data_IF_458012345484
#
_entry.id   IF_458012345484
#
_cell.length_a   1.000
_cell.length_b   1.000
_cell.length_c   1.000
_cell.angle_alpha   90.00
_cell.angle_beta   90.00
_cell.angle_gamma   90.00
#
_symmetry.space_group_name_H-M   'P 1'
#
loop_
_entity.id
_entity.type
_entity.pdbx_description
1 polymer ?
#
# COMPACT_ATOMS: atom_id res chain seq x y z
N UNK A 1 -44.73 -28.19 -41.65
CA UNK A 1 -43.39 -27.86 -40.90
C UNK A 1 -42.36 -28.87 -41.13
N UNK A 2 -41.75 -28.45 -42.04
CA UNK A 2 -40.36 -29.09 -42.40
C UNK A 2 -39.46 -29.75 -41.62
N UNK A 3 -39.39 -31.12 -41.05
CA UNK A 3 -38.21 -31.71 -40.19
C UNK A 3 -36.71 -31.76 -41.01
N UNK A 4 -35.95 -30.89 -40.34
CA UNK A 4 -34.52 -31.38 -40.67
C UNK A 4 -33.92 -33.05 -40.10
N UNK A 5 -33.02 -34.17 -41.43
CA UNK A 5 -32.52 -34.53 -41.27
C UNK A 5 -30.40 -34.22 -40.58
N UNK A 6 -30.51 -35.04 -39.80
CA UNK A 6 -28.97 -35.24 -39.51
C UNK A 6 -27.84 -35.16 -40.45
N UNK A 7 -28.28 -35.20 -41.32
CA UNK A 7 -27.50 -35.38 -42.68
C UNK A 7 -27.45 -33.64 -43.29
N UNK A 8 -28.59 -32.96 -43.47
CA UNK A 8 -28.61 -31.60 -43.35
C UNK A 8 -28.17 -30.83 -42.45
N UNK A 9 -28.88 -30.81 -40.90
CA UNK A 9 -27.60 -30.57 -39.81
C UNK A 9 -26.33 -30.57 -40.00
N UNK A 10 -25.38 -31.39 -40.34
CA UNK A 10 -24.27 -32.06 -40.93
C UNK A 10 -23.64 -31.10 -41.58
N UNK A 11 -24.34 -31.07 -42.94
CA UNK A 11 -23.98 -30.21 -44.26
C UNK A 11 -23.88 -28.99 -43.43
N UNK A 12 -25.15 -28.50 -43.18
CA UNK A 12 -24.66 -26.60 -42.35
C UNK A 12 -23.76 -26.65 -41.73
N UNK A 13 -23.38 -27.22 -40.87
CA UNK A 13 -22.64 -26.76 -39.45
C UNK A 13 -21.51 -26.99 -40.43
N UNK A 14 -20.77 -27.27 -41.34
CA UNK A 14 -19.73 -28.02 -42.52
C UNK A 14 -19.43 -27.11 -43.33
N UNK A 15 -20.96 -26.32 -43.73
CA UNK A 15 -20.64 -25.30 -44.86
C UNK A 15 -20.74 -24.19 -44.14
N UNK A 16 -20.96 -23.28 -42.91
CA UNK A 16 -20.54 -22.50 -42.23
C UNK A 16 -19.00 -22.53 -41.43
N UNK A 17 -18.54 -23.54 -40.84
CA UNK A 17 -17.49 -23.97 -40.85
C UNK A 17 -16.36 -23.52 -42.16
N UNK A 18 -16.62 -24.45 -43.39
CA UNK A 18 -16.05 -24.45 -44.31
C UNK A 18 -16.08 -22.32 -44.60
N UNK A 19 -16.96 -21.60 -44.71
CA UNK A 19 -17.16 -20.36 -45.09
C UNK A 19 -16.98 -19.15 -43.98
N UNK A 20 -15.53 -20.09 -43.12
CA UNK A 20 -15.06 -19.07 -42.53
C UNK A 20 -14.79 -18.82 -41.03
N UNK A 21 -16.40 -19.22 -40.41
CA UNK A 21 -16.30 -18.97 -39.11
C UNK A 21 -16.10 -19.83 -38.08
N UNK A 22 -14.88 -19.91 -37.31
CA UNK A 22 -14.16 -20.38 -36.70
C UNK A 22 -14.39 -20.55 -35.48
N UNK A 23 -15.21 -19.82 -34.28
CA UNK A 23 -16.03 -19.46 -33.10
C UNK A 23 -17.36 -20.43 -32.91
N UNK A 24 -16.56 -21.75 -32.39
CA UNK A 24 -17.49 -22.71 -31.82
C UNK A 24 -19.43 -22.04 -31.37
N UNK A 25 -19.34 -21.24 -30.74
CA UNK A 25 -20.23 -20.58 -29.94
C UNK A 25 -21.11 -19.71 -31.00
N UNK A 26 -20.61 -19.24 -32.33
CA UNK A 26 -21.06 -18.33 -33.39
C UNK A 26 -21.79 -19.57 -34.06
N UNK A 27 -21.06 -20.53 -34.54
CA UNK A 27 -21.39 -21.85 -35.61
C UNK A 27 -22.79 -22.11 -34.82
N UNK A 28 -23.10 -22.52 -33.66
CA UNK A 28 -24.11 -23.23 -32.96
C UNK A 28 -25.09 -21.94 -32.99
N UNK A 29 -24.63 -21.20 -32.85
CA UNK A 29 -26.05 -19.97 -32.94
C UNK A 29 -26.59 -19.80 -34.36
N UNK A 30 -25.68 -19.75 -35.67
CA UNK A 30 -25.95 -19.59 -36.73
C UNK A 30 -26.56 -21.00 -37.29
N UNK A 31 -25.89 -22.00 -36.64
CA UNK A 31 -27.08 -23.71 -37.11
C UNK A 31 -28.30 -23.35 -36.78
N UNK A 32 -28.21 -23.10 -35.26
CA UNK A 32 -29.58 -23.17 -34.73
C UNK A 32 -30.78 -22.05 -35.27
N UNK A 33 -30.40 -20.49 -35.51
CA UNK A 33 -31.56 -19.98 -36.73
C UNK A 33 -31.48 -20.20 -37.84
N UNK A 34 -30.60 -21.07 -38.53
CA UNK A 34 -30.35 -21.43 -39.97
C UNK A 34 -31.62 -22.49 -40.12
N UNK A 35 -31.75 -23.07 -39.01
CA UNK A 35 -32.32 -24.51 -38.73
C UNK A 35 -33.25 -24.28 -38.53
N UNK A 36 -34.00 -23.16 -37.53
CA UNK A 36 -35.21 -22.49 -37.41
C UNK A 36 -35.57 -22.16 -38.59
N UNK A 37 -35.57 -21.35 -39.18
CA UNK A 37 -35.90 -20.67 -40.00
C UNK A 37 -36.00 -21.16 -41.61
N UNK A 38 -35.45 -22.38 -41.92
CA UNK A 38 -35.61 -23.63 -42.69
C UNK A 38 -37.04 -24.25 -42.31
N UNK A 39 -37.25 -24.95 -41.09
CA UNK A 39 -37.80 -25.79 -40.50
C UNK A 39 -39.44 -24.91 -40.74
N UNK A 40 -39.54 -23.68 -40.38
CA UNK A 40 -40.90 -22.96 -40.74
C UNK A 40 -40.89 -22.46 -42.20
N UNK A 41 -39.79 -21.95 -42.95
CA UNK A 41 -40.42 -21.69 -43.88
C UNK A 41 -40.34 -22.48 -45.12
N UNK A 42 -39.60 -23.60 -45.07
CA UNK A 42 -39.51 -24.86 -46.30
C UNK A 42 -40.93 -25.36 -46.77
N UNK A 43 -41.18 -25.72 -47.52
CA UNK A 43 -42.47 -26.39 -48.05
C UNK A 43 -42.10 -27.70 -47.87
N UNK A 44 -42.94 -28.82 -47.61
CA UNK A 44 -42.81 -30.44 -47.51
C UNK A 44 -42.06 -30.74 -48.83
N UNK A 45 -42.24 -30.23 -50.07
CA UNK A 45 -41.94 -30.37 -51.84
C UNK A 45 -40.85 -29.82 -51.73
N UNK A 46 -40.16 -29.00 -50.95
CA UNK A 46 -39.32 -27.82 -51.46
C UNK A 46 -38.17 -28.15 -51.38
N UNK A 47 -37.15 -27.36 -52.50
CA UNK A 47 -35.47 -28.15 -52.55
C UNK A 47 -35.00 -27.28 -51.36
N UNK A 48 -34.44 -28.12 -50.57
CA UNK A 48 -33.44 -27.93 -49.59
C UNK A 48 -32.36 -26.83 -50.16
N UNK A 49 -31.70 -27.26 -50.70
CA UNK A 49 -30.38 -26.76 -50.90
C UNK A 49 -30.70 -25.17 -51.59
N UNK A 50 -31.47 -24.75 -52.63
CA UNK A 50 -32.09 -23.54 -53.08
C UNK A 50 -32.45 -22.85 -51.79
N UNK A 51 -32.76 -23.64 -50.67
CA UNK A 51 -33.89 -22.77 -49.89
C UNK A 51 -32.79 -22.55 -48.85
N UNK A 52 -31.57 -23.11 -48.51
CA UNK A 52 -30.67 -23.21 -47.75
C UNK A 52 -29.49 -21.85 -48.31
N UNK A 53 -28.97 -21.88 -49.74
CA UNK A 53 -28.84 -20.96 -50.14
C UNK A 53 -29.36 -19.72 -50.54
N UNK A 54 -30.55 -19.49 -50.40
CA UNK A 54 -31.30 -18.03 -50.25
C UNK A 54 -31.17 -17.48 -48.56
N UNK A 55 -31.66 -18.98 -47.99
CA UNK A 55 -30.81 -18.51 -46.32
C UNK A 55 -30.07 -17.65 -45.68
N UNK A 56 -28.67 -18.69 -46.19
CA UNK A 56 -27.20 -18.64 -45.57
C UNK A 56 -27.39 -17.08 -46.02
N UNK A 57 -27.87 -16.73 -47.20
CA UNK A 57 -27.48 -15.21 -48.13
C UNK A 57 -28.24 -13.92 -47.17
N UNK A 58 -28.90 -14.44 -46.43
CA UNK A 58 -29.86 -13.12 -45.75
C UNK A 58 -28.79 -12.72 -44.60
N UNK A 59 -27.81 -13.76 -43.97
CA UNK A 59 -26.82 -13.15 -42.75
C UNK A 59 -25.52 -12.34 -43.17
N UNK A 60 -24.78 -12.12 -44.61
CA UNK A 60 -24.02 -11.39 -44.56
C UNK A 60 -24.30 -10.88 -45.84
N UNK A 61 -23.58 -9.62 -45.97
CA UNK A 61 -23.48 -8.66 -47.22
C UNK A 61 -22.46 -9.17 -48.48
N UNK A 62 -21.42 -9.73 -48.05
CA UNK A 62 -19.90 -10.31 -48.60
C UNK A 62 -19.58 -11.78 -48.71
N UNK A 63 -19.80 -11.93 -47.46
CA UNK A 63 -18.70 -13.22 -46.97
C UNK A 63 -19.45 -13.56 -45.74
N UNK A 64 -19.80 -14.87 -45.14
CA UNK A 64 -20.23 -15.27 -44.12
C UNK A 64 -19.11 -15.35 -43.05
N UNK A 65 -18.21 -15.00 -43.29
CA UNK A 65 -17.34 -14.55 -42.30
C UNK A 65 -16.92 -13.00 -41.67
N UNK A 66 -17.41 -12.15 -42.49
CA UNK A 66 -17.72 -10.96 -41.96
C UNK A 66 -18.00 -10.42 -40.60
N UNK A 67 -19.25 -11.82 -40.49
CA UNK A 67 -19.73 -11.48 -39.14
C UNK A 67 -18.83 -12.23 -37.83
N UNK A 68 -17.87 -13.26 -38.04
CA UNK A 68 -16.96 -13.75 -37.11
C UNK A 68 -15.91 -12.58 -36.83
N UNK A 69 -15.87 -11.29 -37.74
CA UNK A 69 -15.12 -10.25 -37.67
C UNK A 69 -15.73 -9.28 -37.04
N UNK A 70 -16.90 -8.56 -37.68
CA UNK A 70 -17.58 -8.03 -36.86
C UNK A 70 -18.08 -8.33 -35.37
N UNK A 71 -18.03 -9.14 -35.07
CA UNK A 71 -18.16 -10.30 -33.49
C UNK A 71 -16.49 -9.73 -32.49
N UNK A 72 -16.06 -9.83 -33.56
CA UNK A 72 -14.36 -10.10 -32.54
C UNK A 72 -13.84 -8.72 -32.92
N UNK A 73 -14.37 -7.79 -33.71
CA UNK A 73 -14.20 -6.43 -33.60
C UNK A 73 -15.04 -5.94 -32.45
N UNK A 74 -16.31 -6.17 -32.19
CA UNK A 74 -16.88 -5.41 -31.27
C UNK A 74 -16.61 -6.07 -30.01
N UNK A 75 -16.03 -6.80 -29.16
CA UNK A 75 -15.71 -7.75 -28.31
C UNK A 75 -14.60 -7.36 -28.41
N UNK A 76 -13.49 -6.76 -28.79
CA UNK A 76 -12.06 -6.45 -29.07
C UNK A 76 -11.84 -5.15 -28.55
N UNK A 77 -12.72 -4.36 -29.57
CA UNK A 77 -12.41 -2.74 -29.68
C UNK A 77 -13.59 -2.54 -28.56
N UNK A 78 -14.55 -2.85 -27.99
CA UNK A 78 -15.55 -2.14 -26.98
C UNK A 78 -14.69 -2.07 -25.81
N UNK A 79 -14.72 -3.26 -25.51
CA UNK A 79 -13.66 -3.48 -24.22
C UNK A 79 -12.30 -2.90 -23.94
N UNK A 80 -11.30 -3.04 -25.26
CA UNK A 80 -10.72 -2.13 -25.41
C UNK A 80 -10.43 -0.52 -25.35
N UNK A 81 -11.55 -0.06 -25.92
CA UNK A 81 -11.73 1.69 -25.94
C UNK A 81 -12.38 1.59 -24.24
N UNK A 82 -13.57 0.67 -23.92
CA UNK A 82 -13.84 0.78 -22.21
C UNK A 82 -12.32 0.91 -21.16
N UNK A 83 -11.44 0.15 -21.49
CA UNK A 83 -10.27 0.30 -20.88
C UNK A 83 -9.40 1.50 -20.72
N UNK A 84 -9.30 1.48 -22.06
CA UNK A 84 -8.38 3.13 -22.36
C UNK A 84 -9.08 4.19 -21.66
N UNK A 85 -10.62 4.16 -21.66
CA UNK A 85 -11.55 5.34 -21.14
C UNK A 85 -10.97 5.03 -19.42
N UNK A 86 -11.38 4.10 -18.77
CA UNK A 86 -11.08 3.80 -17.19
C UNK A 86 -9.48 4.19 -17.23
N UNK A 87 -8.76 3.56 -17.72
CA UNK A 87 -7.63 4.12 -17.62
C UNK A 87 -7.16 5.30 -17.63
N UNK A 88 -7.65 6.47 -18.67
CA UNK A 88 -6.89 7.59 -18.54
C UNK A 88 -7.92 8.47 -17.51
N UNK A 89 -8.98 7.72 -17.06
CA UNK A 89 -10.24 8.46 -15.98
C UNK A 89 -9.25 8.20 -14.76
N UNK A 90 -8.82 6.96 -14.15
CA UNK A 90 -8.28 6.67 -13.10
C UNK A 90 -7.23 7.37 -12.65
N UNK A 91 -6.29 7.47 -14.43
CA UNK A 91 -5.03 8.62 -13.92
C UNK A 91 -5.07 9.64 -13.51
N UNK A 92 -6.26 10.25 -14.17
CA UNK A 92 -6.82 11.79 -14.43
C UNK A 92 -6.89 12.17 -12.42
N UNK A 93 -8.06 11.05 -12.06
CA UNK A 93 -8.47 11.10 -10.84
C UNK A 93 -7.36 11.01 -9.89
N UNK A 94 -6.56 9.90 -9.63
CA UNK A 94 -5.57 9.90 -9.01
C UNK A 94 -4.57 11.31 -8.54
N UNK A 95 -3.92 11.88 -10.11
CA UNK A 95 -3.05 12.63 -10.06
C UNK A 95 -3.79 14.01 -9.56
N UNK A 96 -5.17 14.20 -9.30
CA UNK A 96 -5.96 15.26 -8.84
C UNK A 96 -6.06 15.07 -7.14
N UNK A 97 -6.45 14.07 -7.07
CA UNK A 97 -6.34 13.41 -5.53
C UNK A 97 -4.74 13.36 -4.56
N UNK A 98 -3.80 13.02 -5.77
CA UNK A 98 -2.09 13.33 -5.14
C UNK A 98 -1.96 14.57 -5.35
N UNK A 99 -2.50 15.63 -6.05
CA UNK A 99 -2.24 16.65 -5.73
C UNK A 99 -2.96 17.93 -4.79
N UNK A 100 -4.06 17.63 -4.83
CA UNK A 100 -4.76 17.72 -3.71
C UNK A 100 -4.57 17.58 -2.33
N UNK A 101 -4.13 16.19 -2.24
CA UNK A 101 -3.56 15.59 -0.96
C UNK A 101 -1.54 15.84 -0.45
N UNK A 102 -1.32 16.39 -1.60
CA UNK A 102 0.12 17.55 -1.01
C UNK A 102 -0.27 18.60 -0.56
N UNK A 103 -1.27 19.32 -1.12
CA UNK A 103 -1.52 20.75 -0.94
C UNK A 103 -2.21 20.92 0.40
N UNK A 104 -3.28 19.93 0.70
CA UNK A 104 -3.75 19.25 2.15
C UNK A 104 -2.16 19.28 3.26
N UNK A 105 -1.45 18.36 2.82
CA UNK A 105 -0.43 17.94 3.94
C UNK A 105 0.77 18.98 4.11
N UNK A 106 0.99 19.86 2.64
CA UNK A 106 1.48 21.44 2.76
C UNK A 106 0.60 22.30 3.99
N UNK A 107 -0.56 22.57 3.64
CA UNK A 107 -1.19 23.17 4.83
C UNK A 107 -1.71 23.17 6.04
N UNK A 108 -1.55 21.78 6.58
CA UNK A 108 -1.60 21.18 7.80
C UNK A 108 -3.35 20.55 7.52
N UNK A 109 -3.91 20.62 6.40
CA UNK A 109 -5.67 20.56 6.72
C UNK A 109 -6.05 19.18 6.82
N UNK A 110 -6.93 18.90 7.59
CA UNK A 110 -7.61 17.29 7.63
C UNK A 110 -7.98 16.86 5.94
N UNK A 111 -7.45 15.72 5.97
CA UNK A 111 -8.46 14.98 5.35
C UNK A 111 -7.17 14.34 3.98
N UNK A 112 -5.72 15.42 4.16
CA UNK A 112 -4.44 15.10 3.49
C UNK A 112 -3.61 13.52 3.38
N UNK A 113 -3.93 13.27 4.33
CA UNK A 113 -3.99 10.94 4.62
C UNK A 113 -4.83 10.56 3.15
N UNK A 114 -6.38 10.86 3.62
CA UNK A 114 -7.37 9.86 2.89
C UNK A 114 -6.54 10.15 1.31
N UNK A 115 -6.98 11.58 1.09
CA UNK A 115 -6.42 12.09 -0.37
C UNK A 115 -5.12 11.10 -0.91
N UNK A 116 -3.73 11.24 -0.10
CA UNK A 116 -3.08 10.52 -0.66
C UNK A 116 -3.02 8.73 -0.72
N UNK A 117 -3.26 8.08 0.51
CA UNK A 117 -4.31 6.68 0.25
C UNK A 117 -4.89 6.71 -0.59
N UNK A 118 -5.72 7.49 -0.98
CA UNK A 118 -6.84 6.88 -2.71
C UNK A 118 -6.18 6.98 -3.58
N UNK A 119 -5.39 8.08 -4.01
CA UNK A 119 -4.96 8.89 -4.81
C UNK A 119 -3.76 7.69 -5.69
N UNK A 120 -2.68 7.32 -4.37
CA UNK A 120 -1.73 6.03 -4.72
C UNK A 120 -2.76 4.88 -4.71
N UNK A 121 -3.63 4.57 -4.15
CA UNK A 121 -3.94 3.08 -3.93
C UNK A 121 -4.84 3.27 -5.85
N UNK A 122 -5.56 4.49 -6.13
CA UNK A 122 -5.99 4.17 -7.60
C UNK A 122 -4.77 3.78 -8.94
N UNK A 123 -4.04 4.75 -8.32
CA UNK A 123 -2.77 4.71 -9.08
C UNK A 123 -2.52 3.37 -9.17
N UNK A 124 -1.59 2.52 -7.98
CA UNK A 124 -1.24 1.38 -8.18
C UNK A 124 -2.25 0.06 -8.68
N UNK A 125 -3.30 0.13 -8.42
CA UNK A 125 -4.38 -0.72 -8.41
C UNK A 125 -4.88 -0.63 -9.76
N UNK A 126 -5.67 -0.01 -9.92
CA UNK A 126 -6.43 0.75 -11.20
C UNK A 126 -5.47 0.91 -12.80
N UNK A 127 -5.22 1.86 -12.22
CA UNK A 127 -4.08 2.91 -13.33
C UNK A 127 -3.08 1.84 -14.03
N UNK A 128 -2.21 1.52 -13.42
CA UNK A 128 -1.16 0.56 -13.71
C UNK A 128 -1.13 -0.43 -13.85
N UNK A 129 -2.30 -1.48 -13.46
CA UNK A 129 -2.61 -2.70 -13.74
C UNK A 129 -3.25 -2.39 -15.20
N UNK A 130 -3.85 -1.42 -15.91
CA UNK A 130 -4.87 -1.21 -17.34
C UNK A 130 -3.63 -0.50 -18.08
N UNK A 131 -2.86 0.18 -18.03
CA UNK A 131 -1.44 0.71 -18.20
C UNK A 131 -0.36 -0.65 -19.22
N UNK A 132 -0.23 -1.42 -18.27
CA UNK A 132 -0.11 -2.75 -18.30
C UNK A 132 -0.91 -3.73 -19.04
N UNK A 133 -1.67 -3.70 -18.85
CA UNK A 133 -2.74 -5.08 -19.82
C UNK A 133 -3.00 -4.62 -21.39
N UNK A 134 -3.05 -2.91 -21.30
CA UNK A 134 -3.32 -2.22 -23.30
C UNK A 134 -1.83 -2.21 -23.99
N UNK A 135 -0.79 -2.04 -22.80
CA UNK A 135 0.70 -2.39 -23.56
C UNK A 135 0.97 -4.03 -24.14
N UNK A 136 0.67 -4.93 -22.84
CA UNK A 136 1.31 -5.97 -23.17
C UNK A 136 0.53 -6.80 -24.58
N UNK A 137 -0.89 -5.93 -25.03
CA UNK A 137 -1.02 -6.59 -26.26
C UNK A 137 -1.16 -5.57 -27.02
N UNK A 138 -0.24 -4.61 -27.50
CA UNK A 138 0.57 -4.47 -28.67
C UNK A 138 2.10 -4.83 -28.62
N UNK A 139 2.30 -4.93 -27.63
CA UNK A 139 3.78 -5.59 -27.80
C UNK A 139 3.73 -6.93 -28.48
N UNK A 140 4.60 -7.41 -29.80
CA UNK A 140 5.06 -8.13 -30.74
C UNK A 140 5.61 -9.22 -29.61
N UNK A 141 6.90 -8.53 -29.47
CA UNK A 141 7.70 -9.42 -28.68
C UNK A 141 7.42 -10.01 -27.11
N UNK A 142 8.35 -11.39 -26.56
CA UNK A 142 7.74 -11.79 -25.70
C UNK A 142 8.76 -11.00 -24.61
N UNK A 143 10.25 -10.18 -24.71
CA UNK A 143 11.24 -9.42 -24.27
C UNK A 143 10.32 -8.28 -23.72
N UNK A 144 9.80 -7.61 -25.17
CA UNK A 144 9.04 -6.53 -24.58
C UNK A 144 8.12 -6.60 -23.59
N UNK A 145 6.97 -7.50 -23.91
CA UNK A 145 6.12 -8.00 -22.92
C UNK A 145 6.35 -8.21 -21.37
N UNK A 146 7.61 -8.49 -21.26
CA UNK A 146 8.57 -8.68 -20.30
C UNK A 146 9.11 -7.67 -19.68
N UNK A 147 9.69 -6.17 -20.30
CA UNK A 147 9.85 -5.11 -20.08
C UNK A 147 8.34 -4.14 -19.32
N UNK A 148 7.69 -4.27 -20.04
CA UNK A 148 6.12 -3.80 -19.61
C UNK A 148 5.49 -4.32 -18.47
N UNK A 149 5.75 -5.83 -18.24
CA UNK A 149 5.73 -6.23 -16.75
C UNK A 149 6.53 -5.90 -15.73
N UNK A 150 7.73 -6.25 -15.84
CA UNK A 150 8.40 -5.78 -14.62
C UNK A 150 8.61 -3.94 -14.59
N UNK A 151 7.91 -3.24 -15.33
CA UNK A 151 8.04 -1.62 -15.59
C UNK A 151 6.99 -1.16 -14.45
N UNK A 152 5.59 -1.94 -15.04
CA UNK A 152 4.55 -1.59 -14.19
C UNK A 152 4.57 -1.95 -12.92
N UNK A 153 5.34 -3.41 -12.68
CA UNK A 153 5.71 -3.81 -11.18
C UNK A 153 6.14 -3.01 -10.22
N UNK A 154 7.73 -2.51 -10.89
CA UNK A 154 8.48 -1.82 -10.36
C UNK A 154 7.76 -0.29 -10.10
N UNK A 155 7.05 0.24 -10.83
CA UNK A 155 6.30 1.30 -10.70
C UNK A 155 5.62 1.66 -9.43
N UNK A 156 4.57 -0.01 -9.58
CA UNK A 156 3.57 0.31 -8.48
C UNK A 156 4.10 -0.43 -7.26
N UNK A 157 5.33 -0.77 -6.98
CA UNK A 157 6.05 -1.24 -5.79
C UNK A 157 6.77 0.45 -5.31
N UNK A 158 6.63 1.27 -6.46
CA UNK A 158 7.80 2.64 -5.89
C UNK A 158 6.59 3.58 -5.43
N UNK A 159 5.63 3.35 -5.99
CA UNK A 159 4.22 3.61 -5.48
C UNK A 159 3.77 3.37 -3.89
N UNK A 160 3.88 2.48 -3.74
CA UNK A 160 3.44 2.19 -2.53
C UNK A 160 4.44 2.58 -1.71
N UNK A 161 5.71 2.37 -2.02
CA UNK A 161 7.20 2.76 -1.35
C UNK A 161 6.53 4.39 -0.47
N UNK A 162 6.11 5.43 -2.01
CA UNK A 162 5.96 6.58 -1.54
C UNK A 162 5.11 6.78 -0.49
N UNK A 163 3.98 5.81 -0.73
CA UNK A 163 2.80 6.24 0.16
C UNK A 163 2.94 5.83 1.75
N UNK A 164 3.35 4.83 1.93
CA UNK A 164 4.73 4.20 3.23
C UNK A 164 5.67 5.53 4.19
N UNK A 165 5.80 5.93 2.91
CA UNK A 165 6.92 6.94 3.21
C UNK A 165 6.48 7.98 4.09
N UNK A 166 5.65 8.54 3.59
CA UNK A 166 4.70 9.72 3.35
C UNK A 166 3.61 9.65 4.67
N UNK A 167 3.14 8.19 4.96
CA UNK A 167 1.93 8.23 6.42
C UNK A 167 3.29 7.38 7.47
N UNK A 168 4.74 7.54 7.19
CA UNK A 168 5.22 7.14 8.27
C UNK A 168 5.13 5.62 9.12
N UNK A 169 4.44 4.91 7.95
CA UNK A 169 4.29 3.28 8.34
C UNK A 169 5.80 2.73 8.35
N UNK A 170 5.67 1.47 8.79
CA UNK A 170 6.98 0.79 9.26
C UNK A 170 7.05 -0.23 7.33
N UNK A 171 8.46 -0.60 7.85
CA UNK A 171 8.81 -0.72 6.27
C UNK A 171 9.08 -0.46 4.82
N UNK A 172 8.71 1.25 5.48
CA UNK A 172 9.12 1.83 4.30
C UNK A 172 10.62 2.05 3.84
N UNK A 173 11.26 1.85 4.53
CA UNK A 173 13.37 1.99 4.02
C UNK A 173 13.28 0.47 3.28
N UNK A 174 12.86 -0.24 3.78
CA UNK A 174 13.37 -1.95 3.72
C UNK A 174 12.19 -1.89 2.08
N UNK A 175 10.95 -1.26 1.64
CA UNK A 175 10.40 -1.57 0.42
C UNK A 175 10.88 -0.80 -0.54
N UNK A 176 11.38 0.54 0.06
CA UNK A 176 12.64 1.16 -0.67
C UNK A 176 13.53 0.02 -1.51
N UNK A 177 14.30 -0.11 -1.24
CA UNK A 177 15.49 -0.95 -1.01
C UNK A 177 15.15 -2.15 -2.59
N UNK A 178 14.17 -2.73 -1.78
CA UNK A 178 13.71 -3.58 -2.89
C UNK A 178 13.38 -3.09 -4.30
N UNK A 179 12.25 -2.12 -3.97
CA UNK A 179 11.93 -1.48 -5.11
C UNK A 179 12.70 -0.63 -6.14
N UNK A 180 13.83 0.11 -6.13
CA UNK A 180 15.31 0.31 -6.34
C UNK A 180 16.10 -0.76 -6.75
N UNK A 181 15.82 -1.98 -5.85
CA UNK A 181 16.95 -3.31 -6.36
C UNK A 181 16.46 -3.99 -7.62
N UNK A 182 15.18 -4.10 -7.67
CA UNK A 182 14.42 -4.71 -8.79
C UNK A 182 14.25 -3.75 -10.31
N UNK A 183 14.64 -2.19 -10.28
CA UNK A 183 14.23 -1.38 -11.18
C UNK A 183 15.96 -1.35 -11.59
N UNK A 184 17.18 -1.36 -10.80
CA UNK A 184 18.47 -1.56 -10.99
C UNK A 184 18.78 -2.47 -11.67
N UNK A 185 18.47 -3.99 -10.73
CA UNK A 185 19.01 -5.33 -11.45
C UNK A 185 18.54 -6.11 -12.23
N UNK A 186 17.41 -5.87 -11.73
CA UNK A 186 15.98 -6.31 -12.72
C UNK A 186 15.58 -6.09 -14.25
N UNK A 187 15.00 -4.57 -14.10
CA UNK A 187 14.35 -3.73 -15.06
C UNK A 187 15.23 -3.15 -16.36
N UNK A 188 16.35 -2.62 -15.37
CA UNK A 188 17.04 -1.76 -16.28
C UNK A 188 17.99 -2.61 -17.39
N UNK A 189 18.95 -3.99 -16.72
CA UNK A 189 19.22 -4.42 -17.70
C UNK A 189 18.58 -5.15 -18.85
N UNK A 190 17.44 -5.71 -18.19
CA UNK A 190 16.03 -6.16 -19.57
C UNK A 190 15.65 -4.86 -20.39
N UNK A 191 15.51 -3.61 -20.36
CA UNK A 191 15.23 -2.29 -20.71
C UNK A 191 16.55 -2.16 -21.64
N UNK A 192 18.05 -2.20 -21.14
CA UNK A 192 18.88 -1.70 -22.61
C UNK A 192 19.26 -2.96 -22.98
N UNK A 193 18.98 -3.83 -22.80
CA UNK A 193 19.68 -5.37 -24.08
C UNK A 193 18.52 -5.25 -24.89
N UNK A 194 17.16 -4.79 -24.87
CA UNK A 194 15.72 -5.13 -25.65
C UNK A 194 16.20 -4.21 -26.70
N UNK A 195 16.30 -2.55 -25.60
CA UNK A 195 16.13 -1.58 -26.59
C UNK A 195 17.34 -1.07 -27.84
N UNK A 196 18.94 -1.23 -27.57
CA UNK A 196 19.71 -1.02 -27.67
C UNK A 196 20.10 -1.45 -29.30
N UNK A 197 19.09 -2.96 -28.77
CA UNK A 197 19.39 -4.21 -30.53
C UNK A 197 18.30 -3.10 -31.50
N UNK A 198 17.18 -2.19 -31.20
CA UNK A 198 16.74 -2.01 -32.72
C UNK A 198 17.37 -0.46 -32.35
N UNK A 199 17.90 -0.12 -33.81
CA UNK A 199 18.55 1.30 -34.11
C UNK A 199 17.47 2.43 -33.54
N UNK A 200 16.46 2.31 -34.18
CA UNK A 200 15.32 3.77 -34.21
C UNK A 200 14.90 3.92 -32.54
N UNK A 201 15.26 2.55 -31.61
CA UNK A 201 14.75 3.18 -30.02
C UNK A 201 15.90 3.24 -29.35
N UNK A 202 17.55 2.84 -30.04
CA UNK A 202 18.83 2.60 -29.05
C UNK A 202 18.85 3.99 -28.36
N UNK A 203 18.99 5.31 -28.98
CA UNK A 203 19.24 6.45 -28.25
C UNK A 203 18.33 7.02 -27.13
N UNK A 204 16.91 6.54 -27.24
CA UNK A 204 15.95 6.85 -26.53
C UNK A 204 15.96 6.07 -25.20
N UNK A 205 16.84 4.78 -25.57
CA UNK A 205 16.88 3.71 -24.67
C UNK A 205 18.15 3.86 -23.36
N UNK A 206 18.74 4.80 -24.16
CA UNK A 206 20.13 5.28 -23.38
C UNK A 206 20.16 6.30 -22.34
N UNK A 207 19.18 7.49 -22.87
CA UNK A 207 18.39 8.44 -22.45
C UNK A 207 17.79 8.55 -21.69
N UNK A 208 16.19 7.02 -21.75
CA UNK A 208 16.01 7.17 -20.44
C UNK A 208 16.57 5.89 -19.08
N UNK A 209 17.66 5.33 -19.66
CA UNK A 209 18.30 4.93 -18.68
C UNK A 209 19.22 5.25 -17.99
N UNK A 210 19.73 6.35 -18.42
CA UNK A 210 20.72 7.43 -17.14
C UNK A 210 19.56 8.17 -16.79
N UNK A 211 17.97 8.55 -17.21
CA UNK A 211 17.21 9.16 -16.00
C UNK A 211 17.24 8.19 -15.16
N UNK A 212 16.60 6.58 -14.90
CA UNK A 212 16.16 6.13 -14.83
C UNK A 212 17.33 5.69 -13.33
N UNK A 213 18.71 5.64 -13.43
CA UNK A 213 19.68 5.75 -12.83
C UNK A 213 19.72 7.07 -11.61
N UNK A 214 20.00 8.18 -12.22
CA UNK A 214 19.51 9.36 -11.81
C UNK A 214 18.69 9.67 -11.24
N UNK A 215 17.09 8.90 -11.37
CA UNK A 215 16.26 8.90 -10.57
C UNK A 215 16.11 8.35 -9.26
N UNK A 216 16.65 7.03 -9.37
CA UNK A 216 17.10 5.49 -8.54
C UNK A 216 18.05 6.16 -7.68
N UNK A 217 18.87 7.38 -7.86
CA UNK A 217 19.99 7.84 -7.44
C UNK A 217 20.03 8.68 -6.12
N UNK A 218 18.54 9.69 -7.02
CA UNK A 218 17.78 10.29 -5.65
C UNK A 218 17.38 10.04 -4.79
N UNK A 219 16.20 8.97 -4.75
CA UNK A 219 15.58 8.11 -4.10
C UNK A 219 16.45 7.78 -3.22
N UNK A 220 17.45 7.33 -3.51
CA UNK A 220 18.38 6.69 -2.74
C UNK A 220 19.02 7.22 -1.29
N UNK A 221 19.17 9.00 -1.90
CA UNK A 221 19.14 10.26 -0.86
C UNK A 221 18.42 10.50 0.22
N UNK A 222 17.28 10.13 -0.13
CA UNK A 222 15.94 10.19 0.75
C UNK A 222 15.64 9.07 1.48
N UNK A 223 16.56 7.99 1.46
CA UNK A 223 16.69 7.00 2.69
C UNK A 223 17.59 6.94 3.50
N UNK A 224 17.43 6.57 4.55
CA UNK A 224 18.07 6.71 5.79
C UNK A 224 19.46 5.83 5.51
N UNK A 225 20.33 6.20 5.71
CA UNK A 225 21.82 4.87 5.55
C UNK A 225 21.63 4.18 7.06
N UNK A 226 22.10 3.50 6.80
CA UNK A 226 21.93 1.95 8.08
C UNK A 226 23.05 2.60 9.07
N UNK A 227 24.16 3.33 8.86
CA UNK A 227 24.57 4.38 9.96
C UNK A 227 23.69 5.01 10.73
N UNK A 228 23.66 5.97 9.72
CA UNK A 228 22.32 6.97 10.13
C UNK A 228 21.72 6.34 11.06
N UNK A 229 20.77 5.47 10.40
CA UNK A 229 19.74 5.16 11.77
C UNK A 229 20.45 4.06 13.06
N UNK A 230 21.12 3.92 13.15
CA UNK A 230 22.04 3.44 13.94
C UNK A 230 22.41 4.64 14.88
N UNK A 231 22.85 5.70 14.49
CA UNK A 231 23.71 6.72 15.21
C UNK A 231 22.14 7.67 15.87
N UNK A 232 20.89 7.46 15.20
CA UNK A 232 19.80 7.76 15.71
C UNK A 232 18.86 6.86 16.76
N UNK A 233 19.45 5.38 16.55
CA UNK A 233 19.40 5.29 18.01
C UNK A 233 20.00 5.32 19.18
N UNK A 234 21.27 5.58 18.70
CA UNK A 234 21.99 5.48 19.90
C UNK A 234 21.68 7.15 20.24
N UNK A 235 21.78 7.94 19.52
CA UNK A 235 21.27 9.33 20.61
C UNK A 235 19.82 9.18 21.08
N UNK A 236 18.83 8.33 20.64
CA UNK A 236 17.57 8.28 21.46
C UNK A 236 17.78 7.56 22.69
N UNK A 237 18.28 6.55 22.68
CA UNK A 237 18.96 5.78 23.69
C UNK A 237 19.77 6.47 24.33
N UNK A 238 20.84 7.31 24.62
CA UNK A 238 20.82 8.39 25.09
C UNK A 238 20.35 9.08 25.80
N UNK A 239 19.72 9.63 25.40
CA UNK A 239 18.70 10.76 25.77
C UNK A 239 17.87 10.08 26.93
N UNK A 240 17.40 8.99 26.24
CA UNK A 240 16.56 8.32 27.65
C UNK A 240 16.95 8.07 28.94
N UNK A 241 18.62 7.47 28.72
CA UNK A 241 19.02 6.62 29.48
C UNK A 241 19.51 8.52 30.26
N UNK A 242 19.78 9.47 29.93
CA UNK A 242 20.26 10.73 30.21
C UNK A 242 18.75 11.10 31.43
N UNK A 243 17.92 11.75 30.97
CA UNK A 243 16.20 11.67 31.42
C UNK A 243 16.45 10.51 32.74
N UNK A 244 16.51 9.32 32.49
CA UNK A 244 17.02 8.34 33.59
C UNK A 244 17.37 8.79 34.62
N UNK A 245 18.83 9.14 34.55
CA UNK A 245 20.05 9.85 35.82
C UNK A 245 19.41 11.00 36.02
N UNK A 246 18.29 12.04 35.53
CA UNK A 246 18.08 13.35 35.91
C UNK A 246 17.33 12.85 37.17
N UNK A 247 16.20 11.83 36.31
CA UNK A 247 15.03 11.28 37.55
C UNK A 247 15.28 11.00 38.49
N UNK A 248 16.69 9.81 38.62
CA UNK A 248 17.11 9.19 39.65
C UNK A 248 17.99 10.13 40.30
N UNK A 249 18.78 11.44 39.96
CA UNK A 249 19.02 12.05 40.89
C UNK A 249 18.07 12.83 41.49
N UNK A 250 17.01 13.41 40.83
CA UNK A 250 15.56 14.15 41.34
C UNK A 250 15.17 13.25 42.83
N UNK A 251 15.05 12.14 42.39
CA UNK A 251 14.42 11.44 43.32
C UNK A 251 15.59 10.70 44.83
N UNK A 252 16.34 11.02 44.16
CA UNK A 252 17.39 11.06 45.51
C UNK A 252 17.70 11.81 47.02
N UNK A 253 17.57 14.03 45.64
CA UNK A 253 17.68 14.92 46.28
C UNK A 253 16.50 15.44 46.95
N UNK A 254 15.10 14.56 46.43
CA UNK A 254 13.64 15.18 47.52
C UNK A 254 13.24 14.30 48.41
N UNK A 255 12.14 14.64 49.02
CA UNK A 255 11.68 13.74 50.39
C UNK A 255 10.87 12.67 49.72
N UNK A 256 11.40 11.34 50.45
CA UNK A 256 10.82 10.48 50.38
C UNK A 256 8.65 10.91 49.81
N UNK A 257 8.58 10.17 49.02
CA UNK A 257 7.23 9.81 48.29
C UNK A 257 5.92 9.35 49.62
N UNK A 258 5.39 10.04 50.10
CA UNK A 258 4.72 10.09 51.10
C UNK A 258 3.48 9.57 50.62
N UNK A 259 2.53 10.13 49.82
CA UNK A 259 1.15 9.21 49.09
C UNK A 259 1.22 7.81 48.79
N UNK A 260 0.18 7.47 48.53
CA UNK A 260 0.05 5.89 47.99
C UNK A 260 0.06 6.07 47.07
N UNK A 261 -1.29 7.04 46.52
CA UNK A 261 -0.91 7.68 44.40
C UNK A 261 -0.17 7.92 44.10
N UNK A 262 1.31 8.69 45.05
CA UNK A 262 2.57 8.88 44.03
C UNK A 262 2.87 7.95 44.20
N UNK A 263 3.35 6.58 44.97
CA UNK A 263 3.78 5.72 44.96
C UNK A 263 3.55 4.54 43.96
N UNK A 264 2.31 4.73 43.88
CA UNK A 264 2.01 4.05 42.91
C UNK A 264 1.63 3.87 41.24
N UNK A 265 1.91 5.20 40.84
CA UNK A 265 2.06 6.34 39.84
C UNK A 265 3.40 6.12 39.46
N UNK A 266 4.56 6.27 40.50
CA UNK A 266 5.94 5.56 40.23
C UNK A 266 6.51 4.34 39.98
N UNK A 267 6.00 3.19 41.12
CA UNK A 267 6.17 1.89 40.47
C UNK A 267 5.12 1.43 39.03
N UNK A 268 3.94 2.03 38.83
CA UNK A 268 2.82 1.91 37.80
C UNK A 268 4.68 2.11 36.23
N UNK A 269 5.14 3.64 36.25
CA UNK A 269 5.48 3.79 35.73
C UNK A 269 6.84 2.73 35.30
N UNK A 270 7.51 2.74 36.48
CA UNK A 270 8.98 1.59 36.14
C UNK A 270 8.57 0.53 35.67
N UNK A 271 7.38 -0.18 36.37
CA UNK A 271 7.00 -1.57 35.38
C UNK A 271 6.86 -1.36 34.08
N UNK A 272 6.33 -0.42 33.13
CA UNK A 272 5.63 -0.27 32.41
C UNK A 272 7.20 0.05 31.20
N UNK A 273 7.90 1.01 31.64
CA UNK A 273 9.07 1.90 31.19
C UNK A 273 10.07 0.45 30.95
N UNK A 274 10.18 -0.57 31.95
CA UNK A 274 11.24 -2.07 32.14
C UNK A 274 10.90 -3.02 31.20
N UNK A 275 9.37 -3.26 31.31
CA UNK A 275 8.95 -3.54 29.60
C UNK A 275 9.03 -3.22 28.16
N UNK A 276 9.08 -2.23 28.26
CA UNK A 276 9.12 -1.51 26.71
C UNK A 276 11.05 -1.41 26.49
N UNK A 277 11.56 -1.14 28.16
CA UNK A 277 13.29 -1.68 27.07
C UNK A 277 13.33 -3.06 27.29
N UNK A 278 12.87 -3.47 27.90
CA UNK A 278 13.05 -5.15 27.79
C UNK A 278 12.74 -5.39 26.51
N UNK A 279 11.61 -4.86 25.39
CA UNK A 279 11.27 -5.36 24.50
C UNK A 279 11.81 -4.94 23.38
N UNK A 280 12.74 -3.55 23.72
CA UNK A 280 13.52 -3.17 22.80
C UNK A 280 15.03 -4.17 22.34
N UNK A 281 15.25 -4.27 23.83
CA UNK A 281 16.54 -4.17 23.97
C UNK A 281 17.41 -5.73 24.19
N UNK A 282 16.53 -6.24 24.64
CA UNK A 282 16.51 -7.55 25.76
C UNK A 282 16.80 -7.38 26.92
N UNK A 283 16.97 -6.43 27.74
CA UNK A 283 17.41 -6.17 28.97
C UNK A 283 16.45 -5.30 29.87
N UNK A 284 16.40 -5.00 30.71
CA UNK A 284 15.51 -4.45 31.64
C UNK A 284 15.94 -2.45 32.17
N UNK A 285 16.93 -2.65 32.04
CA UNK A 285 17.53 -1.77 31.99
C UNK A 285 19.16 -1.07 30.89
N UNK A 286 18.62 0.27 30.51
CA UNK A 286 19.64 0.73 29.60
C UNK A 286 21.25 1.29 30.62
N UNK A 287 22.10 0.51 30.36
CA UNK A 287 23.45 0.69 31.02
C UNK A 287 24.55 2.04 30.56
N UNK A 288 25.26 2.63 31.17
CA UNK A 288 26.33 3.58 30.64
C UNK A 288 26.93 3.23 29.56
N UNK A 289 27.23 1.96 28.98
CA UNK A 289 27.78 1.40 28.01
C UNK A 289 26.97 0.61 26.92
N UNK A 290 25.94 1.01 27.00
CA UNK A 290 24.20 0.75 26.18
C UNK A 290 25.31 0.76 24.56
N UNK A 291 25.94 1.50 24.05
CA UNK A 291 26.50 1.86 22.55
C UNK A 291 26.86 0.14 22.26
N UNK A 292 28.32 0.07 23.29
CA UNK A 292 29.13 -0.91 22.93
C UNK A 292 28.08 -2.60 23.14
N UNK A 293 27.03 -2.74 24.21
CA UNK A 293 26.29 -3.87 24.51
C UNK A 293 25.21 -3.81 23.56
N UNK A 294 25.02 -2.80 22.70
CA UNK A 294 23.67 -3.07 21.66
C UNK A 294 22.39 -2.70 22.19
N UNK A 295 22.55 -2.10 23.11
CA UNK A 295 20.81 -1.77 23.81
C UNK A 295 20.90 -0.40 23.20
N UNK A 296 19.57 -0.66 22.11
CA UNK A 296 19.54 0.72 21.43
C UNK A 296 18.00 0.75 21.41
N UNK A 297 17.22 1.76 21.49
CA UNK A 297 15.92 1.58 21.24
C UNK A 297 15.60 1.97 20.00
N UNK A 298 14.98 1.43 18.90
CA UNK A 298 14.19 1.52 17.67
C UNK A 298 12.84 2.82 17.78
N UNK A 299 12.44 2.47 16.22
CA UNK A 299 11.20 3.20 15.79
C UNK A 299 10.09 2.46 16.33
N UNK A 300 9.82 1.35 16.64
CA UNK A 300 8.53 0.71 17.15
C UNK A 300 7.57 1.19 17.84
N UNK A 301 6.22 1.18 17.52
CA UNK A 301 5.41 1.70 18.14
C UNK A 301 5.42 1.24 19.22
N UNK A 302 4.52 1.91 20.85
CA UNK A 302 4.83 1.39 21.93
C UNK A 302 3.46 0.27 22.13
N UNK A 303 2.37 0.65 21.32
CA UNK A 303 1.35 0.06 20.86
C UNK A 303 1.29 -1.38 20.75
N UNK A 304 2.09 -1.90 19.71
CA UNK A 304 2.39 -2.87 19.21
C UNK A 304 2.44 -3.99 20.12
N UNK A 305 3.93 -3.34 21.47
CA UNK A 305 4.40 -3.99 22.80
C UNK A 305 3.20 -4.34 23.97
N UNK A 306 2.07 -3.16 23.82
CA UNK A 306 1.32 -3.50 24.68
C UNK A 306 0.01 -4.31 24.42
N UNK A 307 -0.68 -4.07 23.00
CA UNK A 307 -1.06 -5.44 22.55
C UNK A 307 -0.79 -6.85 22.89
N UNK A 308 -0.05 -7.04 22.98
CA UNK A 308 0.68 -8.31 23.36
C UNK A 308 0.48 -9.40 24.53
N UNK A 309 0.16 -7.98 25.45
CA UNK A 309 0.55 -8.48 27.04
C UNK A 309 -1.03 -7.44 27.80
N UNK A 310 -1.89 -8.29 28.02
CA UNK A 310 -2.94 -8.30 28.91
C UNK A 310 -2.81 -7.87 30.11
N UNK A 311 -1.49 -8.01 30.87
CA UNK A 311 -0.86 -7.59 31.89
C UNK A 311 -0.56 -6.05 32.23
N UNK A 312 -0.08 -5.48 30.87
CA UNK A 312 0.51 -4.46 31.21
C UNK A 312 -0.77 -3.16 30.44
N UNK A 313 -1.76 -3.45 29.69
CA UNK A 313 -2.51 -3.17 29.75
C UNK A 313 -3.88 -2.73 30.68
N UNK A 314 -3.64 -3.84 31.40
CA UNK A 314 -4.13 -3.56 33.25
C UNK A 314 -2.93 -2.48 33.56
N UNK A 315 -2.13 -2.49 33.67
CA UNK A 315 -1.17 -1.50 34.41
C UNK A 315 -1.47 -0.56 33.87
N UNK A 316 -1.86 0.12 32.74
CA UNK A 316 -1.63 1.27 32.11
C UNK A 316 -2.82 2.03 32.33
N UNK A 317 -4.60 1.10 32.42
CA UNK A 317 -5.32 1.49 33.17
C UNK A 317 -5.39 2.03 34.44
N UNK A 318 -4.74 1.06 35.61
CA UNK A 318 -4.42 1.36 36.48
C UNK A 318 -3.56 2.81 36.55
N UNK A 319 -2.81 2.64 36.06
CA UNK A 319 -1.80 4.32 36.11
C UNK A 319 -2.75 5.73 35.81
N UNK A 320 -3.43 5.24 34.35
CA UNK A 320 -4.73 6.06 34.44
C UNK A 320 -5.32 6.32 35.69
N UNK A 321 -6.38 5.76 35.97
CA UNK A 321 -6.72 5.59 37.08
C UNK A 321 -6.49 6.39 38.25
N UNK A 322 -4.81 6.08 38.44
CA UNK A 322 -4.23 6.92 39.82
C UNK A 322 -3.85 8.26 39.61
N UNK A 323 -3.48 8.96 38.12
CA UNK A 323 -3.20 10.02 37.41
C UNK A 323 -4.30 11.09 37.64
N UNK A 324 -5.75 10.11 37.46
CA UNK A 324 -6.86 10.66 37.53
C UNK A 324 -7.00 11.26 39.56
N UNK A 325 -7.11 10.62 39.64
CA UNK A 325 -7.08 10.82 41.39
C UNK A 325 -5.94 11.86 42.01
N UNK A 326 -4.65 11.07 41.22
CA UNK A 326 -3.76 12.48 41.37
C UNK A 326 -3.70 14.14 41.06
N UNK A 327 -4.35 13.94 39.98
CA UNK A 327 -5.02 15.24 39.36
C UNK A 327 -6.16 15.90 39.94
N UNK A 328 -7.04 14.91 40.65
CA UNK A 328 -8.08 15.99 41.08
C UNK A 328 -7.81 16.34 42.58
N UNK A 329 -6.46 15.83 43.28
CA UNK A 329 -6.01 15.87 44.67
C UNK A 329 -4.79 17.25 44.77
N UNK A 330 -4.40 17.63 43.49
CA UNK A 330 -3.89 18.63 43.54
C UNK A 330 -3.89 19.97 44.20
N UNK A 331 -3.02 20.51 44.61
CA UNK A 331 -3.48 21.95 45.78
C UNK A 331 -2.90 22.92 44.77
N UNK A 332 -2.93 24.29 45.65
CA UNK A 332 -2.83 25.55 44.47
C UNK A 332 -1.15 25.76 44.48
N UNK A 333 -0.81 25.82 43.23
CA UNK A 333 0.63 25.71 42.95
C UNK A 333 1.36 24.61 42.21
N UNK A 334 0.52 23.53 42.07
CA UNK A 334 1.24 22.18 41.99
C UNK A 334 0.52 22.45 40.09
N UNK A 335 1.25 21.40 39.71
CA UNK A 335 1.01 21.21 37.99
C UNK A 335 0.51 19.77 37.88
N UNK A 336 -1.07 19.78 37.11
CA UNK A 336 -1.80 18.75 36.91
C UNK A 336 -0.53 17.74 35.60
N UNK A 337 -0.65 16.51 35.52
CA UNK A 337 -0.18 15.43 34.96
C UNK A 337 -1.17 15.47 33.63
N UNK A 338 -0.71 16.02 32.12
CA UNK A 338 -1.70 15.82 31.23
C UNK A 338 -1.12 15.21 30.56
N UNK A 339 -2.78 13.63 30.23
CA UNK A 339 -2.59 12.77 29.50
C UNK A 339 -2.73 13.35 28.29
N UNK A 340 -3.59 14.14 27.94
CA UNK A 340 -3.91 14.87 26.41
C UNK A 340 -2.91 14.37 25.09
N UNK A 341 -1.80 14.65 25.81
CA UNK A 341 -0.84 14.26 24.84
C UNK A 341 0.74 12.67 24.86
N UNK A 342 -0.23 12.15 26.06
CA UNK A 342 0.48 10.92 26.30
C UNK A 342 0.29 9.91 25.65
N UNK A 343 1.18 9.32 25.37
CA UNK A 343 0.84 7.29 24.73
C UNK A 343 -0.78 6.44 25.31
N UNK A 344 -0.94 7.57 26.40
CA UNK A 344 -2.39 6.74 27.38
C UNK A 344 -3.41 7.12 26.52
N UNK A 345 -3.03 8.06 26.08
CA UNK A 345 -4.07 8.70 24.68
C UNK A 345 -3.68 9.29 23.05
N UNK A 346 -3.12 8.32 23.24
CA UNK A 346 -2.04 8.68 21.70
C UNK A 346 -1.60 7.15 21.13
N UNK A 347 -1.87 6.10 20.73
CA UNK A 347 -0.98 4.48 20.72
C UNK A 347 -0.10 4.59 19.50
N UNK A 348 -0.25 5.25 19.05
CA UNK A 348 0.46 5.64 17.64
C UNK A 348 2.15 6.02 17.94
N UNK A 349 2.35 5.85 19.15
CA UNK A 349 3.44 6.91 19.56
C UNK A 349 4.73 5.98 19.82
N UNK A 350 5.91 6.22 19.13
CA UNK A 350 7.02 5.66 19.14
C UNK A 350 7.24 4.71 21.03
N UNK A 351 8.45 4.05 20.90
CA UNK A 351 8.59 3.47 22.13
C UNK A 351 9.51 4.74 22.72
N UNK A 352 10.36 5.18 22.21
CA UNK A 352 11.19 6.30 22.91
C UNK A 352 10.44 7.39 23.09
N UNK A 353 9.38 7.93 23.12
CA UNK A 353 8.38 9.06 23.11
C UNK A 353 7.77 8.68 24.29
N UNK A 354 7.06 7.01 23.59
CA UNK A 354 6.56 6.69 25.23
C UNK A 354 6.90 6.41 26.70
N UNK A 355 8.52 6.12 26.68
CA UNK A 355 9.57 6.54 27.86
C UNK A 355 9.55 7.85 27.93
N UNK A 356 9.88 8.65 27.25
CA UNK A 356 9.98 10.09 27.77
C UNK A 356 8.88 10.14 27.95
N UNK A 357 7.37 10.01 28.04
CA UNK A 357 6.47 10.65 28.57
C UNK A 357 6.63 10.20 30.12
N UNK A 358 6.71 8.50 30.19
CA UNK A 358 6.68 7.88 31.39
C UNK A 358 7.97 8.84 32.59
N UNK A 359 8.79 9.23 32.20
CA UNK A 359 9.94 9.90 32.89
C UNK A 359 9.61 11.58 33.04
N UNK A 360 8.56 12.08 32.12
CA UNK A 360 8.15 13.39 32.43
C UNK A 360 6.69 13.15 33.57
N UNK A 361 6.15 11.95 33.99
CA UNK A 361 4.87 11.96 34.36
C UNK A 361 5.61 11.44 35.94
N UNK A 362 6.90 11.09 36.23
CA UNK A 362 7.38 10.56 36.96
C UNK A 362 8.38 11.95 37.93
N UNK A 363 8.71 13.09 36.90
CA UNK A 363 9.41 14.36 37.14
C UNK A 363 8.00 15.17 37.73
N UNK A 364 6.77 15.59 36.99
CA UNK A 364 5.86 16.36 37.42
C UNK A 364 5.99 15.90 39.17
N UNK A 365 5.31 14.76 39.45
CA UNK A 365 5.42 14.12 41.04
C UNK A 365 6.09 14.49 41.30
N UNK A 366 7.55 14.45 41.76
CA UNK A 366 8.32 14.80 42.10
C UNK A 366 8.33 16.60 42.34
N UNK A 367 8.24 16.94 40.93
CA UNK A 367 8.57 18.83 41.43
C UNK A 367 7.17 19.22 42.27
N UNK A 368 6.08 18.75 41.61
CA UNK A 368 4.86 19.06 42.78
C UNK A 368 5.07 18.77 44.50
N UNK A 369 5.96 17.51 44.84
CA UNK A 369 6.28 17.53 45.88
C UNK A 369 7.06 18.79 46.90
N UNK A 370 8.18 19.28 46.23
CA UNK A 370 9.07 20.27 46.47
C UNK A 370 8.42 21.98 46.17
N UNK A 371 7.36 21.97 45.42
CA UNK A 371 6.56 23.23 45.53
C UNK A 371 6.59 23.60 46.67
N UNK A 372 6.67 24.43 47.74
CA UNK A 372 5.97 24.95 49.07
C UNK A 372 4.61 24.76 48.91
N UNK A 373 3.65 24.55 49.79
CA UNK A 373 2.51 24.77 50.14
C UNK A 373 2.26 26.25 50.24
N UNK A 374 1.97 27.10 49.28
CA UNK A 374 1.73 28.71 49.58
C UNK A 374 0.79 28.99 50.36
N UNK A 375 1.15 28.41 51.97
CA UNK A 375 0.29 28.93 52.88
C UNK A 375 -0.33 30.40 52.96
N UNK A 376 -1.25 30.58 52.50
CA UNK A 376 -2.27 32.18 52.91
C UNK A 376 -2.31 31.60 54.67
#
# INVERSE_FOLDING_TARGET
>A
MYCLNDKQIDFILGDISARGIGMVSLQQNLLDHICCIIEQDLDEDGDFEHFYQQTVSRFYKSELREIEVEAINLLTHKNYYAMKKVMLGSGAVSSFLLTVGLILKFGHWPGAAVCLVLGIFILSFVFLPLVFTLKIKEQKSNREKAVVAIGALAASLICLWILFKIMHWPFANVMSLIAIGIMIFVFLPVYLFTGIRNPETKTNTIVSSILIIAGCGLVLTLVRSPAGTREQYAMNSGNFFRNEMILKSERNQGSPLQNATEKNIFSLCESIKRFLVFKETGSNEISADFESKGQLLGDSSAAMHFSSSTEMEKEIAELCDNIEVYNKGIKSGQQPISLARTILKAPEKKVTDALNDFVQIQMIVLQNQQKPIASR
#
